data_IF_907514075806
#
_entry.id   IF_907514075806
#
_cell.length_a   1.000
_cell.length_b   1.000
_cell.length_c   1.000
_cell.angle_alpha   90.00
_cell.angle_beta   90.00
_cell.angle_gamma   90.00
#
_symmetry.space_group_name_H-M   'P 1'
#
loop_
_entity.id
_entity.type
_entity.pdbx_description
1 polymer ?
#
# COMPACT_ATOMS: atom_id res chain seq x y z
N UNK A 1 23.37 -33.05 -15.59
CA UNK A 1 23.74 -31.70 -15.37
C UNK A 1 22.45 -30.89 -15.97
N UNK A 2 21.44 -30.66 -14.95
CA UNK A 2 20.16 -29.71 -15.57
C UNK A 2 19.86 -29.18 -14.36
N UNK A 3 19.87 -27.99 -13.78
CA UNK A 3 19.52 -27.74 -12.55
C UNK A 3 20.26 -26.51 -12.17
N UNK A 4 20.38 -25.23 -13.21
CA UNK A 4 20.63 -24.24 -12.65
C UNK A 4 19.73 -23.00 -13.95
N UNK A 5 18.62 -23.28 -14.90
CA UNK A 5 18.06 -22.18 -15.36
C UNK A 5 16.69 -21.99 -14.48
N UNK A 6 16.14 -22.22 -13.67
CA UNK A 6 14.44 -22.11 -12.55
C UNK A 6 14.57 -21.07 -12.20
N UNK A 7 15.21 -20.53 -11.76
CA UNK A 7 15.02 -19.00 -10.94
C UNK A 7 15.21 -17.45 -12.16
N UNK A 8 15.98 -17.84 -12.99
CA UNK A 8 15.82 -16.93 -13.91
C UNK A 8 15.07 -16.89 -14.66
N UNK A 9 14.39 -18.26 -15.16
CA UNK A 9 13.18 -18.32 -15.91
C UNK A 9 11.75 -18.29 -15.30
N UNK A 10 11.69 -18.32 -13.95
CA UNK A 10 10.85 -17.78 -13.29
C UNK A 10 10.80 -16.15 -12.85
N UNK A 11 11.86 -15.63 -12.99
CA UNK A 11 12.19 -14.40 -12.56
C UNK A 11 11.34 -13.57 -14.04
N UNK A 12 11.75 -14.28 -15.14
CA UNK A 12 11.01 -13.51 -16.13
C UNK A 12 9.51 -13.81 -16.75
N UNK A 13 9.27 -15.26 -16.10
CA UNK A 13 7.81 -15.60 -16.38
C UNK A 13 6.82 -14.02 -15.24
N UNK A 14 7.41 -14.40 -14.12
CA UNK A 14 6.73 -13.22 -13.42
C UNK A 14 6.59 -11.70 -13.61
N UNK A 15 8.07 -11.29 -14.59
CA UNK A 15 7.88 -9.97 -15.58
C UNK A 15 7.14 -9.82 -16.29
N UNK A 16 6.80 -11.08 -17.21
CA UNK A 16 5.89 -10.81 -18.76
C UNK A 16 4.49 -11.19 -17.62
N UNK A 17 4.21 -11.52 -16.61
CA UNK A 17 2.63 -11.65 -16.03
C UNK A 17 2.43 -9.91 -15.59
N UNK A 18 3.43 -9.24 -14.84
CA UNK A 18 3.12 -7.85 -14.52
C UNK A 18 3.21 -6.88 -15.78
N UNK A 19 4.07 -7.44 -16.79
CA UNK A 19 4.00 -6.54 -17.49
C UNK A 19 2.62 -6.51 -18.63
N UNK A 20 1.97 -7.80 -18.84
CA UNK A 20 0.76 -7.99 -19.14
C UNK A 20 0.09 -7.61 -18.62
N UNK A 21 -0.56 -7.72 -17.64
CA UNK A 21 -1.32 -6.93 -17.07
C UNK A 21 -1.73 -5.16 -16.79
N UNK A 22 -0.29 -4.85 -16.80
CA UNK A 22 0.04 -3.61 -16.91
C UNK A 22 -0.51 -2.97 -18.79
N UNK A 23 -0.14 -3.62 -19.89
CA UNK A 23 -0.14 -3.19 -20.48
C UNK A 23 -1.86 -3.70 -21.06
N UNK A 24 -2.33 -4.38 -20.44
CA UNK A 24 -3.68 -4.31 -20.34
C UNK A 24 -4.60 -3.60 -20.36
N UNK A 25 -4.34 -3.13 -18.71
CA UNK A 25 -5.11 -1.73 -17.92
C UNK A 25 -4.80 -0.43 -17.75
N UNK A 26 -3.11 -0.25 -17.83
CA UNK A 26 -2.56 0.97 -17.87
C UNK A 26 -3.82 2.26 -18.51
N UNK A 27 -3.89 2.15 -19.38
CA UNK A 27 -4.83 3.41 -19.40
C UNK A 27 -6.29 3.22 -18.44
N UNK A 28 -7.09 2.15 -18.44
CA UNK A 28 -8.61 1.89 -17.36
C UNK A 28 -7.68 2.49 -16.25
N UNK A 29 -6.52 2.24 -15.70
CA UNK A 29 -6.09 2.78 -14.25
C UNK A 29 -5.97 3.73 -14.35
N UNK A 30 -5.56 4.73 -15.37
CA UNK A 30 -4.66 5.89 -15.39
C UNK A 30 -6.23 6.68 -15.36
N UNK A 31 -6.88 6.53 -16.07
CA UNK A 31 -8.45 6.97 -16.33
C UNK A 31 -9.01 7.47 -15.07
N UNK A 32 -9.27 5.94 -13.99
CA UNK A 32 -9.92 6.29 -12.89
C UNK A 32 -9.27 7.24 -11.87
N UNK A 33 -7.37 6.76 -12.00
CA UNK A 33 -6.78 7.83 -10.85
C UNK A 33 -7.16 9.13 -11.25
N UNK A 34 -7.49 9.57 -12.36
CA UNK A 34 -7.34 10.81 -13.03
C UNK A 34 -8.43 11.37 -12.59
N UNK A 35 -9.65 10.68 -12.71
CA UNK A 35 -11.11 11.10 -12.31
C UNK A 35 -10.82 11.49 -11.18
N UNK A 36 -9.98 10.99 -9.99
CA UNK A 36 -10.50 11.50 -8.81
C UNK A 36 -9.50 12.68 -8.52
N UNK A 37 -8.37 13.04 -9.65
CA UNK A 37 -8.02 14.37 -9.03
C UNK A 37 -8.66 15.54 -8.43
N UNK A 38 -9.92 15.97 -8.98
CA UNK A 38 -10.87 16.98 -9.16
C UNK A 38 -11.00 17.42 -7.52
N UNK A 39 -11.45 16.27 -6.99
CA UNK A 39 -11.74 16.00 -5.76
C UNK A 39 -10.76 16.31 -5.04
N UNK A 40 -9.22 15.83 -5.12
CA UNK A 40 -8.16 15.16 -3.87
C UNK A 40 -7.66 16.55 -3.26
N UNK A 41 -7.20 16.58 -2.23
CA UNK A 41 -6.69 17.78 -1.49
C UNK A 41 -5.15 17.76 -2.08
N UNK A 42 -4.77 18.48 -1.65
CA UNK A 42 -2.82 19.31 -2.59
C UNK A 42 -2.29 18.10 -2.67
N UNK A 43 -2.11 17.47 -1.03
CA UNK A 43 -0.58 16.36 -0.68
C UNK A 43 -1.58 14.79 -1.52
N UNK A 44 -2.62 14.68 -1.36
CA UNK A 44 -3.46 13.29 -2.04
C UNK A 44 -3.21 13.17 -3.21
N UNK A 45 -3.61 14.84 -4.36
CA UNK A 45 -3.58 14.69 -5.92
C UNK A 45 -1.91 14.49 -5.99
N UNK A 46 -1.10 15.30 -5.41
CA UNK A 46 0.51 14.78 -5.90
C UNK A 46 1.00 13.20 -5.79
N UNK A 47 0.61 12.86 -4.85
CA UNK A 47 0.58 11.17 -5.04
C UNK A 47 -0.35 10.29 -6.17
N UNK A 48 -1.65 10.62 -6.42
CA UNK A 48 -2.84 10.13 -7.11
C UNK A 48 -2.08 10.50 -8.71
N UNK A 49 -2.35 11.46 -9.01
CA UNK A 49 -1.46 12.26 -10.34
C UNK A 49 0.13 11.79 -10.43
N UNK A 50 0.84 11.27 -9.54
CA UNK A 50 2.18 10.71 -9.86
C UNK A 50 1.88 9.55 -10.38
N UNK A 51 0.76 8.50 -9.82
CA UNK A 51 0.80 7.27 -10.21
C UNK A 51 0.13 6.79 -11.87
N UNK A 52 -1.00 8.05 -11.93
CA UNK A 52 -1.72 8.67 -13.15
C UNK A 52 -1.16 8.53 -14.08
N UNK A 53 0.29 9.09 -14.07
CA UNK A 53 0.91 9.66 -14.91
C UNK A 53 1.95 8.47 -15.70
N UNK A 54 2.30 7.43 -15.32
CA UNK A 54 2.64 6.25 -15.94
C UNK A 54 2.21 5.14 -14.58
N UNK A 55 1.09 4.72 -14.92
CA UNK A 55 0.76 3.25 -13.95
C UNK A 55 1.38 2.32 -14.12
N UNK A 56 1.61 1.65 -13.26
CA UNK A 56 2.74 0.28 -13.73
C UNK A 56 2.55 -0.90 -12.50
N UNK A 57 2.51 -2.28 -12.61
CA UNK A 57 3.00 -2.79 -11.54
C UNK A 57 4.44 -3.46 -12.26
N UNK A 58 5.43 -2.98 -13.21
CA UNK A 58 6.54 -3.50 -13.36
C UNK A 58 7.66 -1.98 -13.03
N UNK A 59 8.63 -2.58 -12.30
CA UNK A 59 9.69 -1.59 -11.53
C UNK A 59 9.28 -1.11 -9.97
N UNK A 60 9.36 -1.25 -9.06
CA UNK A 60 9.26 -1.26 -7.36
C UNK A 60 8.77 0.38 -7.21
N UNK A 61 9.47 1.33 -7.46
CA UNK A 61 9.04 2.69 -7.49
C UNK A 61 7.57 2.59 -8.03
N UNK A 62 7.54 2.07 -9.45
CA UNK A 62 6.20 2.70 -9.77
C UNK A 62 5.09 1.66 -9.18
N UNK A 63 5.51 0.55 -8.94
CA UNK A 63 4.54 -0.58 -7.97
C UNK A 63 3.92 0.99 -6.50
N UNK A 64 5.06 1.39 -5.70
CA UNK A 64 4.99 2.31 -4.95
C UNK A 64 4.27 3.16 -4.91
N UNK A 65 4.40 3.96 -6.22
CA UNK A 65 3.24 5.28 -6.44
C UNK A 65 2.19 4.70 -6.02
N UNK A 66 1.56 3.82 -7.30
CA UNK A 66 0.26 2.84 -7.22
C UNK A 66 0.22 2.66 -5.58
N UNK A 67 0.81 1.96 -5.09
CA UNK A 67 0.55 1.52 -3.93
C UNK A 67 -0.25 2.97 -3.25
N UNK A 68 0.60 3.86 -2.82
CA UNK A 68 0.19 5.08 -2.29
C UNK A 68 -0.81 5.50 -2.59
N UNK A 69 -1.13 5.67 -3.64
CA UNK A 69 -2.39 6.23 -4.42
C UNK A 69 -3.76 5.49 -4.13
N UNK A 70 -3.72 4.21 -4.35
CA UNK A 70 -4.71 3.75 -3.62
C UNK A 70 -5.27 3.80 -2.12
N UNK A 71 -3.93 3.25 -1.08
CA UNK A 71 -4.18 3.62 -0.06
C UNK A 71 -4.60 4.79 0.50
N UNK A 72 -4.47 6.24 -0.53
CA UNK A 72 -4.68 7.66 -0.08
C UNK A 72 -6.01 7.80 -0.27
N UNK A 73 -6.00 7.14 -2.05
CA UNK A 73 -7.92 7.42 -2.19
C UNK A 73 -8.85 6.84 -1.33
N UNK A 74 -8.83 5.42 -0.71
CA UNK A 74 -9.28 4.43 0.06
C UNK A 74 -9.30 5.58 1.70
N UNK A 75 -8.21 6.21 2.16
CA UNK A 75 -8.21 7.09 3.48
C UNK A 75 -9.26 8.24 3.14
N UNK A 76 -9.29 8.55 1.93
CA UNK A 76 -10.60 9.34 1.28
C UNK A 76 -12.10 9.20 1.19
N UNK A 77 -12.16 7.74 1.25
CA UNK A 77 -13.36 8.17 0.84
C UNK A 77 -14.00 7.37 -0.36
N UNK A 78 -12.87 7.05 -1.46
CA UNK A 78 -12.90 6.74 -3.09
C UNK A 78 -12.69 5.15 -3.34
N UNK A 79 -13.50 3.96 -2.42
CA UNK A 79 -13.41 3.09 -2.35
C UNK A 79 -13.73 2.23 -3.60
N UNK A 80 -14.87 3.32 -4.16
CA UNK A 80 -15.72 2.21 -5.54
C UNK A 80 -14.89 2.59 -6.00
N UNK A 81 -14.22 3.66 -6.42
CA UNK A 81 -12.75 4.02 -8.08
C UNK A 81 -11.87 3.12 -7.41
N UNK A 82 -11.40 2.43 -6.02
CA UNK A 82 -10.02 2.10 -6.06
C UNK A 82 -10.30 0.46 -6.21
N UNK A 83 -11.26 0.09 -5.75
CA UNK A 83 -11.63 -0.84 -5.83
C UNK A 83 -11.57 -1.91 -7.20
N UNK A 84 -12.24 -1.31 -8.12
CA UNK A 84 -11.69 -2.19 -9.33
C UNK A 84 -10.17 -2.08 -10.23
N UNK A 85 -9.06 -1.54 -9.58
CA UNK A 85 -7.92 -1.47 -9.50
C UNK A 85 -7.21 -2.71 -8.93
N UNK A 86 -7.68 -2.82 -7.46
CA UNK A 86 -7.76 -4.08 -6.33
C UNK A 86 -7.91 -5.62 -6.88
N UNK A 87 -9.09 -5.10 -7.75
CA UNK A 87 -9.74 -6.43 -7.97
C UNK A 87 -8.99 -6.79 -9.41
N UNK A 88 -8.51 -6.24 -10.48
CA UNK A 88 -7.56 -6.60 -11.56
C UNK A 88 -6.60 -7.06 -11.03
N UNK A 89 -5.89 -6.28 -9.95
CA UNK A 89 -4.11 -7.00 -9.15
C UNK A 89 -4.54 -8.29 -8.34
N UNK A 90 -5.56 -8.27 -7.58
CA UNK A 90 -6.21 -9.63 -7.15
C UNK A 90 -6.52 -10.27 -8.38
N UNK A 91 -7.36 -10.77 -9.82
CA UNK A 91 -7.24 -11.28 -10.35
C UNK A 91 -5.79 -12.05 -11.14
N UNK A 92 -4.57 -11.66 -11.08
CA UNK A 92 -3.58 -11.97 -11.47
C UNK A 92 -3.34 -13.66 -11.30
N UNK A 93 -2.51 -13.74 -12.13
CA UNK A 93 -1.90 -15.41 -12.12
C UNK A 93 -0.29 -14.94 -10.89
N UNK A 94 -0.78 -14.86 -10.00
CA UNK A 94 0.57 -14.79 -9.03
C UNK A 94 1.61 -16.01 -8.89
N UNK A 95 2.54 -15.96 -8.57
CA UNK A 95 3.79 -16.98 -9.00
C UNK A 95 4.16 -16.75 -7.82
N UNK A 96 5.03 -17.62 -6.95
CA UNK A 96 5.84 -18.17 -6.10
C UNK A 96 7.52 -17.33 -5.99
N UNK A 97 7.07 -15.37 -6.24
CA UNK A 97 8.23 -14.81 -6.15
C UNK A 97 7.86 -13.85 -5.60
N UNK A 98 9.09 -13.04 -5.12
CA UNK A 98 8.97 -11.84 -4.76
C UNK A 98 8.70 -10.70 -5.27
N UNK A 99 8.43 -10.42 -6.27
CA UNK A 99 8.47 -9.37 -7.77
C UNK A 99 6.87 -8.97 -7.27
N UNK A 100 5.96 -10.37 -6.70
CA UNK A 100 4.46 -9.76 -6.07
C UNK A 100 4.41 -9.63 -4.56
N UNK A 101 5.22 -9.09 -3.98
CA UNK A 101 5.00 -9.06 -2.48
C UNK A 101 4.42 -7.46 -2.46
N UNK A 102 4.17 -6.53 -3.43
CA UNK A 102 3.88 -5.25 -2.80
C UNK A 102 2.41 -5.06 -3.59
N UNK A 103 2.42 -5.95 -4.99
CA UNK A 103 0.93 -6.26 -5.80
C UNK A 103 0.11 -6.71 -4.39
N UNK A 104 0.52 -7.97 -3.87
CA UNK A 104 -0.11 -8.86 -2.79
C UNK A 104 -0.93 -7.78 -1.27
N UNK A 105 0.35 -7.14 -0.93
CA UNK A 105 -0.23 -6.32 0.08
C UNK A 105 -0.91 -5.76 -0.03
N UNK A 106 -0.87 -4.93 -1.44
CA UNK A 106 -2.47 -4.32 -1.92
C UNK A 106 -3.72 -4.69 -1.75
N UNK A 107 -3.22 -6.13 -2.06
CA UNK A 107 -4.68 -6.85 -2.03
C UNK A 107 -4.85 -7.25 -0.29
N UNK A 108 -4.01 -7.21 0.29
CA UNK A 108 -4.50 -7.76 1.82
C UNK A 108 -4.48 -6.22 2.36
N UNK A 109 -4.32 -5.15 2.16
CA UNK A 109 -4.71 -3.92 2.57
C UNK A 109 -5.85 -3.61 1.90
N UNK A 110 -6.81 -3.45 1.15
CA UNK A 110 -8.10 -3.81 0.23
C UNK A 110 -9.09 -4.87 0.81
N UNK A 111 -8.83 -5.90 1.41
CA UNK A 111 -9.11 -6.78 2.22
C UNK A 111 -9.77 -6.76 3.22
N UNK A 112 -8.42 -5.79 4.16
CA UNK A 112 -8.58 -5.99 5.54
C UNK A 112 -9.74 -4.63 5.93
N UNK A 113 -9.90 -3.49 4.90
CA UNK A 113 -10.83 -2.74 4.94
C UNK A 113 -11.52 -2.79 4.57
N UNK A 114 -11.97 -3.65 3.39
CA UNK A 114 -13.62 -4.48 3.32
C UNK A 114 -13.98 -5.11 4.28
N UNK A 115 -13.38 -5.83 5.46
CA UNK A 115 -13.90 -6.22 6.87
C UNK A 115 -14.06 -5.36 7.39
N UNK A 116 -13.61 -4.44 7.40
CA UNK A 116 -13.24 -3.08 8.77
C UNK A 116 -14.88 -2.40 8.14
N UNK A 117 -15.28 -2.30 6.65
CA UNK A 117 -15.89 -1.01 6.39
C UNK A 117 -17.43 -2.22 6.41
N UNK A 118 -17.45 -3.21 6.71
CA UNK A 118 -18.69 -4.45 6.82
C UNK A 118 -19.32 -5.52 5.28
N UNK A 119 -18.09 -4.87 4.08
CA UNK A 119 -18.02 -5.80 2.94
C UNK A 119 -17.91 -6.80 3.15
N UNK A 120 -18.23 -7.83 3.60
CA UNK A 120 -17.74 -9.48 3.37
C UNK A 120 -17.71 -10.22 2.68
N UNK A 121 -18.44 -9.33 1.58
CA UNK A 121 -18.47 -10.30 0.04
C UNK A 121 -17.57 -9.74 -0.68
N UNK A 122 -16.73 -8.37 -0.90
CA UNK A 122 -15.83 -8.07 -1.28
C UNK A 122 -14.53 -8.83 -0.76
N UNK A 123 -14.25 -8.46 0.56
CA UNK A 123 -13.69 -9.32 1.16
C UNK A 123 -12.75 -10.85 1.00
N UNK A 124 -14.01 -11.43 0.99
CA UNK A 124 -14.35 -12.94 0.26
C UNK A 124 -13.83 -13.02 -0.56
N UNK A 125 -14.16 -12.27 -1.98
CA UNK A 125 -13.62 -12.18 -3.29
C UNK A 125 -12.16 -11.71 -2.97
N UNK A 126 -11.83 -10.62 -2.66
CA UNK A 126 -10.48 -10.73 -2.88
C UNK A 126 -9.55 -11.67 -1.75
N UNK A 127 -9.93 -12.07 -0.95
CA UNK A 127 -9.26 -13.62 -0.39
C UNK A 127 -9.07 -14.72 -1.42
N UNK A 128 -10.13 -15.07 -2.40
CA UNK A 128 -9.65 -16.00 -2.87
C UNK A 128 -9.11 -16.09 -4.18
N UNK A 129 -9.10 -14.91 -4.31
CA UNK A 129 -7.67 -14.14 -5.56
C UNK A 129 -6.29 -13.66 -4.83
N UNK A 130 -5.99 -13.85 -3.92
CA UNK A 130 -4.85 -13.44 -3.23
C UNK A 130 -4.55 -15.02 -3.42
N UNK A 131 -3.40 -15.62 -4.29
CA UNK A 131 -2.35 -16.49 -3.97
C UNK A 131 -1.67 -16.53 -3.06
N UNK A 132 -1.60 -17.15 -1.84
CA UNK A 132 -0.48 -17.45 -1.08
C UNK A 132 -0.17 -19.01 -0.72
N UNK A 133 1.01 -19.54 -1.71
CA UNK A 133 1.29 -20.98 -1.83
C UNK A 133 1.74 -21.04 -0.13
N UNK A 134 1.34 -22.28 -0.25
CA UNK A 134 1.95 -23.15 1.44
C UNK A 134 3.10 -22.28 2.20
N UNK A 135 2.93 -21.98 2.89
CA UNK A 135 4.33 -21.73 3.73
C UNK A 135 5.00 -20.60 3.42
N UNK A 136 4.46 -19.67 2.37
CA UNK A 136 4.63 -18.45 2.11
C UNK A 136 4.59 -17.47 3.18
N UNK A 137 6.26 -17.05 3.61
CA UNK A 137 6.02 -15.49 4.67
C UNK A 137 6.20 -14.54 3.88
N UNK A 138 6.00 -13.16 4.02
CA UNK A 138 6.87 -12.10 3.30
C UNK A 138 8.18 -12.29 3.90
N UNK A 139 8.70 -11.92 3.02
CA UNK A 139 10.18 -11.29 3.26
C UNK A 139 10.81 -10.39 4.22
N UNK A 140 9.71 -9.28 4.11
CA UNK A 140 9.37 -8.15 5.49
C UNK A 140 9.29 -9.10 6.57
N UNK A 141 8.86 -9.64 6.78
CA UNK A 141 8.08 -10.56 8.00
C UNK A 141 9.15 -11.32 8.68
N UNK A 142 10.01 -12.04 7.89
CA UNK A 142 10.68 -13.00 8.66
C UNK A 142 11.91 -12.39 9.24
N UNK A 143 12.41 -11.50 9.00
CA UNK A 143 13.27 -10.73 10.38
C UNK A 143 12.84 -9.75 11.50
N UNK A 144 13.06 -10.38 12.94
CA UNK A 144 12.73 -9.84 13.99
C UNK A 144 12.84 -8.94 13.55
N UNK A 145 14.27 -8.19 12.85
CA UNK A 145 14.39 -6.57 13.02
C UNK A 145 13.57 -5.75 12.41
N UNK A 146 11.83 -5.64 11.91
CA UNK A 146 11.15 -5.00 11.40
C UNK A 146 11.01 -3.71 11.76
N UNK A 147 11.67 -2.57 11.57
CA UNK A 147 11.75 -1.44 12.05
C UNK A 147 10.58 -0.41 11.67
N UNK A 148 9.19 -0.26 12.14
CA UNK A 148 8.24 0.91 11.82
C UNK A 148 8.97 1.74 12.37
N UNK A 149 8.73 2.69 11.19
CA UNK A 149 8.85 4.40 11.47
C UNK A 149 8.44 4.61 12.48
N UNK A 150 7.09 4.21 13.32
CA UNK A 150 6.12 5.01 13.68
C UNK A 150 6.36 6.85 14.62
N UNK A 151 6.35 7.19 13.27
CA UNK A 151 6.06 8.90 13.02
C UNK A 151 5.56 9.84 14.39
N UNK A 152 4.47 9.15 14.97
CA UNK A 152 3.55 9.44 15.90
C UNK A 152 4.33 9.15 17.68
N UNK A 153 5.17 8.29 17.58
CA UNK A 153 5.43 7.89 18.68
C UNK A 153 6.89 8.90 19.58
N UNK A 154 7.89 9.31 17.94
CA UNK A 154 8.80 10.43 18.60
C UNK A 154 8.09 11.72 18.24
N UNK A 155 8.13 13.16 19.28
CA UNK A 155 7.70 14.37 18.96
C UNK A 155 8.42 14.95 17.85
N UNK A 156 9.90 14.67 17.51
CA UNK A 156 10.66 15.38 16.93
C UNK A 156 9.83 14.27 15.40
N UNK A 157 9.90 13.57 14.82
CA UNK A 157 9.09 13.11 13.79
C UNK A 157 7.87 14.02 13.71
N UNK A 158 7.08 13.86 14.79
CA UNK A 158 5.78 14.39 14.66
C UNK A 158 6.06 16.20 14.38
N UNK A 159 6.81 16.66 14.70
CA UNK A 159 7.31 18.36 14.68
C UNK A 159 8.05 18.38 13.06
N UNK A 160 8.56 17.43 12.49
CA UNK A 160 9.20 17.54 10.88
C UNK A 160 8.09 16.97 9.88
N UNK A 161 7.03 16.39 10.45
CA UNK A 161 5.69 16.37 9.85
C UNK A 161 4.36 17.71 9.67
N UNK A 162 5.12 18.59 10.77
CA UNK A 162 4.01 19.38 10.60
C UNK A 162 2.44 19.24 11.42
N UNK A 163 2.96 18.18 12.37
CA UNK A 163 1.74 17.37 13.30
C UNK A 163 1.48 18.40 14.75
N UNK A 164 2.77 19.45 15.05
CA UNK A 164 2.09 19.55 16.33
C UNK A 164 2.27 21.36 16.30
N UNK A 165 1.38 21.74 17.27
CA UNK A 165 1.34 23.34 16.52
C UNK A 165 2.17 24.29 17.28
N UNK A 166 3.42 23.66 18.38
CA UNK A 166 3.95 24.68 18.60
C UNK A 166 5.69 24.52 17.75
N UNK A 167 5.51 24.44 16.87
CA UNK A 167 6.71 24.07 16.23
C UNK A 167 7.60 25.18 16.31
N UNK A 168 8.81 25.24 17.45
CA UNK A 168 9.89 26.39 17.59
C UNK A 168 10.21 26.72 15.95
N UNK A 169 10.23 27.92 16.10
CA UNK A 169 10.86 28.19 14.26
C UNK A 169 11.82 27.89 13.62
N UNK A 170 12.73 27.13 14.80
CA UNK A 170 13.78 26.38 14.58
C UNK A 170 14.16 24.69 13.79
N UNK A 171 13.21 24.35 13.88
CA UNK A 171 12.41 23.14 13.27
C UNK A 171 12.65 23.07 11.83
N UNK A 172 13.35 22.40 10.94
CA UNK A 172 13.25 21.62 9.80
C UNK A 172 11.87 20.82 9.59
N UNK A 173 10.70 21.46 8.70
CA UNK A 173 9.30 20.78 8.56
C UNK A 173 9.85 19.75 7.04
N UNK A 174 9.46 19.17 7.05
CA UNK A 174 9.30 18.11 6.08
C UNK A 174 8.66 18.80 4.51
N UNK A 175 8.66 18.80 3.41
CA UNK A 175 8.12 19.00 2.07
C UNK A 175 6.50 18.35 2.07
N UNK A 176 5.24 18.73 2.02
CA UNK A 176 4.19 18.02 2.10
C UNK A 176 3.96 17.08 1.45
N UNK A 177 4.57 16.59 0.14
CA UNK A 177 4.67 15.62 -0.58
C UNK A 177 5.28 14.21 0.23
N UNK A 178 6.25 14.78 0.89
CA UNK A 178 6.76 13.40 1.80
C UNK A 178 5.98 13.07 2.94
N UNK A 179 5.78 14.23 3.64
CA UNK A 179 5.10 13.63 5.03
C UNK A 179 4.34 12.29 4.87
N UNK A 180 3.09 11.81 3.91
CA UNK A 180 2.32 10.81 4.13
C UNK A 180 3.41 9.17 4.26
N UNK A 181 4.66 9.37 3.41
CA UNK A 181 5.08 8.14 3.24
C UNK A 181 5.75 7.02 4.38
N UNK A 182 5.91 7.72 5.36
CA UNK A 182 6.50 6.97 6.44
C UNK A 182 5.06 6.10 6.54
N UNK A 183 3.72 6.53 6.86
CA UNK A 183 2.96 6.21 7.47
C UNK A 183 2.01 5.17 6.30
N UNK A 184 2.72 5.43 5.10
CA UNK A 184 1.75 4.29 4.10
C UNK A 184 2.76 2.68 4.25
N UNK A 185 4.09 3.49 4.24
CA UNK A 185 4.98 2.26 4.97
C UNK A 185 4.58 1.35 5.65
N UNK A 186 4.12 1.63 6.85
CA UNK A 186 3.56 1.34 8.40
C UNK A 186 2.50 0.25 8.18
N UNK A 187 1.50 1.17 7.42
CA UNK A 187 0.14 0.56 6.92
C UNK A 187 0.32 -0.61 6.64
N UNK A 188 1.29 -0.84 5.01
CA UNK A 188 1.93 -1.70 4.11
C UNK A 188 1.94 -2.97 5.04
N UNK A 189 3.11 -2.60 5.80
CA UNK A 189 3.23 -3.77 6.99
C UNK A 189 2.51 -4.27 8.29
N UNK A 190 1.61 -3.24 8.50
CA UNK A 190 0.62 -3.80 9.34
C UNK A 190 0.05 -5.00 8.86
N UNK A 191 -0.90 -4.29 7.36
CA UNK A 191 -1.54 -5.22 7.12
C UNK A 191 -1.05 -6.72 6.04
N UNK A 192 0.51 -6.70 6.14
CA UNK A 192 0.94 -7.97 5.97
C UNK A 192 0.48 -8.82 7.42
N UNK A 193 1.09 -8.16 8.45
CA UNK A 193 1.16 -9.09 9.90
C UNK A 193 -0.71 -9.42 9.99
N UNK A 194 -1.14 -8.59 9.77
CA UNK A 194 -2.56 -9.11 10.27
C UNK A 194 -3.21 -9.92 8.91
N UNK A 195 -2.66 -10.09 7.68
CA UNK A 195 -3.15 -11.25 6.72
C UNK A 195 -2.35 -12.36 6.85
N UNK A 196 -1.56 -12.55 7.65
CA UNK A 196 -0.38 -14.07 7.98
C UNK A 196 -1.29 -14.24 9.48
N UNK A 197 -1.93 -13.65 10.47
CA UNK A 197 -2.51 -13.87 11.64
C UNK A 197 -2.03 -13.31 12.75
N UNK A 198 -1.07 -12.11 12.70
CA UNK A 198 -0.62 -11.34 13.90
C UNK A 198 0.76 -12.16 13.84
N UNK A 199 1.58 -11.24 14.99
CA UNK A 199 3.26 -12.17 15.17
C UNK A 199 3.01 -12.24 16.44
N UNK A 200 3.69 -12.51 17.66
CA UNK A 200 4.11 -12.69 18.90
C UNK A 200 4.74 -11.46 19.21
N UNK A 201 4.83 -10.03 18.58
CA UNK A 201 5.06 -8.68 19.06
C UNK A 201 3.87 -8.24 18.72
N UNK A 202 3.10 -8.41 17.63
CA UNK A 202 1.90 -7.69 17.13
C UNK A 202 0.68 -8.57 17.22
N UNK A 203 0.39 -8.81 18.42
CA UNK A 203 -1.03 -9.25 18.03
C UNK A 203 -2.45 -8.41 17.85
N UNK A 204 -3.03 -9.32 17.10
CA UNK A 204 -4.54 -8.31 15.88
C UNK A 204 -4.93 -7.51 16.66
N UNK A 205 -5.33 -7.31 17.88
CA UNK A 205 -5.84 -5.85 18.41
C UNK A 205 -4.82 -4.71 18.47
N UNK A 206 -3.25 -4.94 18.66
CA UNK A 206 -2.48 -4.19 18.90
C UNK A 206 -2.51 -3.20 17.38
N UNK A 207 -2.69 -4.46 16.41
CA UNK A 207 -2.24 -4.52 14.52
C UNK A 207 -3.73 -3.56 14.21
N UNK A 208 -4.70 -3.48 15.08
CA UNK A 208 -5.89 -3.20 14.53
C UNK A 208 -5.37 -1.42 15.19
N UNK A 209 -5.24 -1.38 16.37
CA UNK A 209 -5.36 0.12 17.33
C UNK A 209 -4.01 0.55 16.60
N UNK A 210 -3.16 0.45 16.22
CA UNK A 210 -2.36 0.96 15.06
C UNK A 210 -2.15 1.67 13.91
N UNK A 211 -3.26 0.93 13.47
CA UNK A 211 -3.61 0.92 12.11
C UNK A 211 -4.45 2.13 12.24
N UNK A 212 -5.62 2.39 13.01
CA UNK A 212 -6.59 3.10 13.10
C UNK A 212 -5.47 4.57 13.62
N UNK A 213 -4.59 4.74 14.45
CA UNK A 213 -3.83 5.68 14.72
C UNK A 213 -2.83 6.24 13.50
N UNK A 214 -2.57 5.33 12.82
CA UNK A 214 -1.80 6.12 11.88
C UNK A 214 -2.58 6.16 10.35
N UNK A 215 -3.67 5.67 10.34
CA UNK A 215 -4.67 6.65 9.27
C UNK A 215 -4.94 7.88 10.08
N UNK A 216 -5.73 8.43 10.67
CA UNK A 216 -6.06 9.36 11.49
C UNK A 216 -4.47 10.00 11.52
N UNK A 217 -3.61 9.72 12.01
CA UNK A 217 -2.60 10.48 11.73
C UNK A 217 -1.97 11.06 10.43
N UNK A 218 -2.25 10.01 8.94
CA UNK A 218 -2.42 10.46 7.67
C UNK A 218 -3.14 11.96 7.55
N UNK A 219 -4.79 11.56 7.71
CA UNK A 219 -5.94 12.38 7.68
C UNK A 219 -5.49 13.36 8.44
N UNK A 220 -4.47 13.85 9.94
CA UNK A 220 -4.56 15.23 9.88
C UNK A 220 -3.25 15.55 9.75
N UNK A 221 -2.15 15.51 8.32
CA UNK A 221 -1.33 16.13 7.68
C UNK A 221 -1.99 17.45 6.81
N UNK A 222 -0.91 18.49 7.37
CA UNK A 222 -1.15 19.76 6.55
C UNK A 222 -1.37 19.37 5.03
N UNK A 223 -2.66 19.75 4.69
CA UNK A 223 -2.77 19.39 3.08
C UNK A 223 -3.49 18.11 2.49
N UNK A 224 -3.90 17.17 3.42
CA UNK A 224 -4.34 16.14 3.48
C UNK A 224 -5.91 16.20 3.90
N UNK A 225 -6.54 17.36 4.60
CA UNK A 225 -7.76 17.46 4.97
C UNK A 225 -8.48 18.89 3.79
N UNK A 226 -9.98 18.04 3.17
CA UNK A 226 -10.62 18.86 2.11
C UNK A 226 -10.81 20.11 2.15
#
# INVERSE_FOLDING_TARGET
>A
MDGMSTHEDEIAAGGAILRDVTSGHSAEIAGILTSCLPELPRVAKSFVARAAKSPSLTGERKQSDLHDALAILRLLGFWNETLPIVQMIADMPYKQQFLFQLPRGIVHEARWHALRSGDTNVAASLSRTVFDPSGFVPVDLDDDSKVFFRPLDDPRMRASLGLNATTDSTQYVLPPTQRPGFFLRDLFYLSLIWAYGGSPVWPLDRVEAERERLEAGILALPGMAP
#
